data_IF_283006373410
#
_entry.id   IF_283006373410
#
_cell.length_a   1.000
_cell.length_b   1.000
_cell.length_c   1.000
_cell.angle_alpha   90.00
_cell.angle_beta   90.00
_cell.angle_gamma   90.00
#
_symmetry.space_group_name_H-M   'P 1'
#
loop_
_entity.id
_entity.type
_entity.pdbx_description
1 polymer ?
#
# COMPACT_ATOMS: atom_id res chain seq x y z
N UNK A 1 36.23 4.95 -8.29
CA UNK A 1 36.02 3.38 -8.93
C UNK A 1 34.99 2.60 -8.18
N UNK A 2 34.26 3.12 -7.10
CA UNK A 2 33.71 2.32 -6.59
C UNK A 2 32.10 1.73 -7.42
N UNK A 3 31.71 3.06 -8.20
CA UNK A 3 30.49 3.22 -8.83
C UNK A 3 30.28 1.85 -9.53
N UNK A 4 30.98 0.91 -10.42
CA UNK A 4 30.84 0.13 -11.03
C UNK A 4 30.30 -1.24 -10.60
N UNK A 5 30.76 -1.38 -9.49
CA UNK A 5 30.88 -2.64 -8.85
C UNK A 5 29.36 -2.68 -8.51
N UNK A 6 28.93 -1.65 -8.13
CA UNK A 6 27.65 -1.75 -7.40
C UNK A 6 26.50 -2.26 -8.25
N UNK A 7 26.69 -1.80 -9.28
CA UNK A 7 25.63 -1.66 -10.70
C UNK A 7 24.87 -2.96 -10.41
N UNK A 8 25.27 -4.00 -10.51
CA UNK A 8 24.35 -5.45 -10.70
C UNK A 8 23.90 -5.14 -9.21
N UNK A 9 24.45 -5.36 -8.19
CA UNK A 9 23.41 -5.74 -7.13
C UNK A 9 22.26 -4.52 -7.42
N UNK A 10 22.26 -2.89 -7.66
CA UNK A 10 21.56 -1.97 -7.73
C UNK A 10 20.20 -2.07 -8.77
N UNK A 11 20.48 -2.92 -9.95
CA UNK A 11 19.59 -3.29 -10.77
C UNK A 11 18.63 -4.80 -10.40
N UNK A 12 19.50 -5.98 -9.90
CA UNK A 12 18.94 -6.51 -8.92
C UNK A 12 17.76 -6.30 -8.10
N UNK A 13 18.04 -5.42 -7.39
CA UNK A 13 17.09 -4.90 -6.44
C UNK A 13 15.71 -3.92 -7.36
N UNK A 14 15.87 -3.65 -8.26
CA UNK A 14 15.01 -2.77 -9.28
C UNK A 14 13.68 -3.97 -9.67
N UNK A 15 14.87 -5.10 -10.33
CA UNK A 15 14.46 -5.99 -10.88
C UNK A 15 13.45 -6.89 -9.86
N UNK A 16 14.04 -7.05 -8.48
CA UNK A 16 12.92 -7.48 -7.57
C UNK A 16 12.09 -6.43 -6.98
N UNK A 17 11.83 -5.26 -7.10
CA UNK A 17 11.26 -4.45 -6.39
C UNK A 17 10.14 -4.43 -7.65
N UNK A 18 10.53 -4.66 -8.74
CA UNK A 18 9.39 -4.78 -10.28
C UNK A 18 8.28 -5.96 -10.09
N UNK A 19 9.15 -7.00 -9.74
CA UNK A 19 8.73 -8.49 -9.66
C UNK A 19 7.56 -8.59 -8.31
N UNK A 20 8.36 -8.29 -7.29
CA UNK A 20 7.55 -8.35 -6.05
C UNK A 20 6.46 -7.71 -5.94
N UNK A 21 6.20 -6.38 -6.58
CA UNK A 21 5.07 -5.88 -6.65
C UNK A 21 3.92 -6.25 -7.06
N UNK A 22 3.38 -7.05 -8.44
CA UNK A 22 2.56 -8.11 -8.76
C UNK A 22 1.36 -9.03 -7.67
N UNK A 23 3.30 -9.49 -6.95
CA UNK A 23 2.84 -10.66 -5.54
C UNK A 23 2.25 -9.63 -4.17
N UNK A 24 2.37 -8.51 -4.52
CA UNK A 24 1.99 -7.81 -3.16
C UNK A 24 0.58 -7.90 -3.74
N UNK A 25 0.55 -7.35 -4.51
CA UNK A 25 -1.04 -6.15 -4.91
C UNK A 25 -1.49 -7.54 -6.32
N UNK A 26 -1.19 -7.93 -6.74
CA UNK A 26 -1.63 -8.51 -7.93
C UNK A 26 -2.90 -9.36 -7.66
N UNK A 27 -2.96 -10.14 -6.39
CA UNK A 27 -4.00 -11.30 -5.92
C UNK A 27 -4.97 -10.53 -5.30
N UNK A 28 -4.84 -9.48 -4.32
CA UNK A 28 -5.66 -9.15 -3.46
C UNK A 28 -7.04 -8.29 -3.98
N UNK A 29 -7.01 -7.56 -5.37
CA UNK A 29 -7.94 -6.97 -6.21
C UNK A 29 -8.92 -8.38 -6.76
N UNK A 30 -8.00 -9.70 -6.93
CA UNK A 30 -8.78 -10.07 -7.91
C UNK A 30 -9.68 -11.15 -6.92
N UNK A 31 -9.11 -11.67 -5.34
CA UNK A 31 -9.57 -12.42 -4.66
C UNK A 31 -10.96 -12.13 -4.20
N UNK A 32 -11.57 -11.04 -3.75
CA UNK A 32 -12.68 -10.41 -3.52
C UNK A 32 -13.97 -11.33 -5.09
N UNK A 33 -13.36 -10.56 -6.08
CA UNK A 33 -14.47 -11.18 -7.50
C UNK A 33 -14.10 -12.57 -7.84
N UNK A 34 -12.87 -13.69 -7.73
CA UNK A 34 -13.01 -14.92 -7.63
C UNK A 34 -13.99 -15.81 -6.58
N UNK A 35 -13.44 -15.00 -5.29
CA UNK A 35 -14.62 -15.91 -4.32
C UNK A 35 -16.60 -15.22 -4.76
N UNK A 36 -16.49 -14.25 -4.83
CA UNK A 36 -17.97 -13.22 -5.72
C UNK A 36 -18.11 -14.94 -6.91
N UNK A 37 -17.42 -15.34 -7.68
CA UNK A 37 -17.64 -15.96 -8.74
C UNK A 37 -17.58 -17.51 -8.04
N UNK A 38 -17.37 -18.07 -7.47
CA UNK A 38 -17.52 -19.42 -6.68
C UNK A 38 -19.43 -18.91 -5.84
N UNK A 39 -20.06 -18.00 -5.36
CA UNK A 39 -20.87 -18.28 -4.76
C UNK A 39 -21.02 -17.82 -3.19
N UNK A 40 -19.93 -16.85 -2.75
CA UNK A 40 -19.60 -16.16 -1.89
C UNK A 40 -20.23 -14.88 -1.74
N UNK A 41 -20.98 -14.34 -0.57
CA UNK A 41 -21.30 -13.02 -0.36
C UNK A 41 -20.39 -12.38 0.04
N UNK A 42 -20.98 -10.76 0.16
CA UNK A 42 -20.06 -9.48 0.19
C UNK A 42 -19.41 -9.64 1.58
N UNK A 43 -20.04 -10.47 2.49
CA UNK A 43 -19.27 -10.08 3.50
C UNK A 43 -18.48 -10.94 4.06
N UNK A 44 -18.50 -12.14 3.66
CA UNK A 44 -17.81 -13.39 4.47
C UNK A 44 -16.51 -12.80 3.21
N UNK A 45 -16.60 -12.13 2.28
CA UNK A 45 -15.37 -11.94 1.50
C UNK A 45 -14.76 -10.62 2.15
N UNK A 46 -15.35 -9.81 2.62
CA UNK A 46 -14.66 -8.92 3.55
C UNK A 46 -14.19 -9.09 5.01
N UNK A 47 -14.95 -10.06 4.82
CA UNK A 47 -14.55 -10.56 6.55
C UNK A 47 -12.97 -11.48 6.30
N UNK A 48 -12.67 -12.35 5.36
CA UNK A 48 -11.44 -12.74 5.25
C UNK A 48 -10.41 -12.44 5.15
N UNK A 49 -10.96 -10.66 4.22
CA UNK A 49 -9.80 -10.15 3.70
C UNK A 49 -9.58 -9.33 4.57
N UNK A 50 -10.43 -8.91 5.93
CA UNK A 50 -9.96 -8.22 6.91
C UNK A 50 -9.03 -8.67 7.57
N UNK A 51 -9.45 -10.14 8.39
CA UNK A 51 -8.96 -11.11 9.14
C UNK A 51 -7.00 -10.78 8.30
N UNK A 52 -6.91 -11.13 7.29
CA UNK A 52 -5.44 -11.50 6.87
C UNK A 52 -4.84 -9.96 6.96
N UNK A 53 -5.89 -9.04 6.88
CA UNK A 53 -5.04 -7.10 6.60
C UNK A 53 -4.45 -7.13 7.87
N UNK A 54 -5.69 -7.77 8.94
CA UNK A 54 -4.99 -7.20 10.82
C UNK A 54 -3.53 -8.21 11.13
N UNK A 55 -3.61 -9.42 10.45
CA UNK A 55 -2.15 -10.37 10.76
C UNK A 55 -1.60 -9.72 10.61
N UNK A 56 -1.52 -9.17 9.29
CA UNK A 56 -0.25 -8.92 8.57
C UNK A 56 -0.03 -7.58 9.60
N UNK A 57 -0.81 -6.60 9.64
CA UNK A 57 -0.57 -5.54 10.57
C UNK A 57 -0.14 -5.92 11.42
N UNK A 58 -0.40 -6.70 12.37
CA UNK A 58 0.17 -6.85 13.74
C UNK A 58 1.63 -7.91 13.47
N UNK A 59 1.54 -8.15 12.50
CA UNK A 59 2.94 -9.32 11.88
C UNK A 59 4.08 -8.10 11.71
N UNK A 60 3.91 -6.78 10.97
CA UNK A 60 4.83 -6.42 10.42
C UNK A 60 6.00 -5.74 11.32
N UNK A 61 5.88 -5.65 13.09
CA UNK A 61 6.75 -4.74 14.25
C UNK A 61 7.84 -6.76 14.44
N UNK A 62 6.83 -7.18 14.52
CA UNK A 62 7.70 -8.94 14.78
C UNK A 62 8.98 -8.74 13.45
N UNK A 63 7.89 -9.50 12.40
CA UNK A 63 8.57 -9.38 11.45
C UNK A 63 10.23 -8.42 10.70
N UNK A 64 9.51 -7.17 10.62
CA UNK A 64 11.16 -6.51 10.88
C UNK A 64 11.75 -6.55 12.12
N UNK A 65 11.93 -7.27 13.69
CA UNK A 65 12.64 -7.20 14.19
C UNK A 65 13.80 -8.46 13.86
N UNK A 66 12.63 -9.54 13.55
CA UNK A 66 12.91 -10.81 12.56
C UNK A 66 14.69 -10.48 11.31
N UNK A 67 14.02 -9.68 11.01
CA UNK A 67 15.01 -9.27 9.63
C UNK A 67 16.13 -8.80 10.47
N UNK A 68 15.81 -7.85 10.95
CA UNK A 68 16.88 -6.94 11.52
C UNK A 68 18.13 -7.89 12.10
N UNK A 69 17.10 -8.91 12.89
CA UNK A 69 18.48 -9.89 13.61
C UNK A 69 18.61 -10.95 12.77
N UNK A 70 18.47 -11.52 11.27
CA UNK A 70 18.93 -12.10 10.33
C UNK A 70 20.07 -11.71 9.49
N UNK A 71 21.42 -12.56 9.08
CA UNK A 71 21.94 -11.87 8.39
C UNK A 71 21.69 -12.46 6.92
N UNK A 72 20.87 -13.22 6.96
CA UNK A 72 20.39 -14.26 5.61
C UNK A 72 19.10 -13.65 5.15
N UNK A 73 18.97 -12.45 4.76
CA UNK A 73 17.96 -11.19 4.39
C UNK A 73 17.20 -11.82 3.08
N UNK A 74 18.40 -12.13 1.80
CA UNK A 74 17.92 -12.60 1.14
C UNK A 74 16.74 -14.14 0.76
N UNK A 75 17.42 -14.64 2.07
CA UNK A 75 16.69 -16.26 2.14
C UNK A 75 15.42 -16.07 2.62
N UNK A 76 15.29 -14.36 3.46
CA UNK A 76 13.98 -14.58 4.47
C UNK A 76 13.09 -13.96 3.35
N UNK A 77 13.42 -12.92 2.76
CA UNK A 77 12.38 -12.55 1.00
C UNK A 77 12.29 -13.98 0.60
N UNK A 78 12.94 -14.95 0.04
CA UNK A 78 12.45 -15.62 -0.98
C UNK A 78 12.01 -17.00 0.03
N UNK A 79 11.92 -17.05 0.94
CA UNK A 79 11.23 -17.91 1.71
C UNK A 79 9.29 -17.06 1.95
N UNK A 80 9.02 -15.70 2.55
CA UNK A 80 8.28 -15.03 2.24
C UNK A 80 7.25 -14.83 1.06
N UNK A 81 8.39 -15.02 0.41
CA UNK A 81 7.58 -14.82 -1.15
C UNK A 81 6.81 -16.03 -1.43
N UNK A 82 7.79 -17.04 -0.77
CA UNK A 82 6.74 -18.64 -1.21
C UNK A 82 5.81 -18.86 -0.36
N UNK A 83 6.12 -18.44 0.67
CA UNK A 83 4.97 -18.66 1.49
C UNK A 83 3.38 -17.99 1.20
N UNK A 84 3.69 -16.66 0.66
CA UNK A 84 2.75 -15.56 0.06
C UNK A 84 2.03 -16.41 -1.25
N UNK A 85 2.71 -16.92 -2.06
CA UNK A 85 2.56 -17.44 -3.30
C UNK A 85 1.43 -18.71 -2.87
N UNK A 86 2.07 -19.75 -1.91
CA UNK A 86 1.51 -20.96 -2.07
C UNK A 86 0.58 -20.68 -1.05
N UNK A 87 0.33 -19.73 -0.46
CA UNK A 87 -1.00 -19.31 0.36
C UNK A 87 -2.32 -18.71 -0.41
N UNK A 88 -1.92 -17.95 -1.30
CA UNK A 88 -2.56 -17.76 -2.13
C UNK A 88 -2.61 -18.77 -3.05
N UNK A 89 -1.88 -19.32 -3.65
CA UNK A 89 -2.89 -20.64 -4.69
C UNK A 89 -3.44 -21.51 -4.10
N UNK A 90 -3.51 -21.78 -2.64
CA UNK A 90 -4.31 -22.46 -1.96
C UNK A 90 -5.99 -21.76 -2.22
N UNK A 91 -6.55 -20.64 -2.66
CA UNK A 91 -7.30 -20.54 -3.17
C UNK A 91 -8.16 -20.70 -4.15
N UNK A 92 -6.98 -21.45 -4.91
CA UNK A 92 -7.47 -22.16 -6.11
C UNK A 92 -8.25 -23.40 -5.64
N UNK A 93 -7.67 -24.42 -4.86
CA UNK A 93 -7.53 -25.41 -4.51
C UNK A 93 -8.62 -25.53 -3.82
N UNK A 94 -8.92 -25.09 -2.60
CA UNK A 94 -10.24 -25.19 -1.78
C UNK A 94 -11.06 -23.94 -1.64
N UNK A 95 -12.28 -23.84 -1.78
CA UNK A 95 -13.35 -22.82 -1.22
C UNK A 95 -13.81 -22.76 0.05
N UNK A 96 -13.24 -24.10 0.89
CA UNK A 96 -13.75 -23.57 2.01
C UNK A 96 -13.35 -22.45 3.06
N UNK A 97 -14.35 -21.97 3.64
CA UNK A 97 -14.01 -20.63 4.57
C UNK A 97 -12.57 -20.75 5.42
N UNK A 98 -12.68 -21.51 6.03
CA UNK A 98 -11.29 -22.04 6.96
C UNK A 98 -9.69 -21.79 6.45
N UNK A 99 -10.32 -22.64 4.80
CA UNK A 99 -9.09 -22.60 4.29
C UNK A 99 -8.56 -21.24 3.57
N UNK A 100 -9.56 -20.69 3.03
CA UNK A 100 -9.04 -19.06 2.71
C UNK A 100 -9.20 -18.49 3.69
N UNK A 101 -9.32 -18.39 4.90
CA UNK A 101 -9.12 -17.40 5.73
C UNK A 101 -7.87 -17.54 6.51
N UNK A 102 -7.23 -18.79 6.81
CA UNK A 102 -6.01 -19.32 6.77
C UNK A 102 -5.10 -18.38 5.64
N UNK A 103 -5.40 -18.86 4.32
CA UNK A 103 -4.47 -18.24 3.55
C UNK A 103 -4.51 -16.80 3.58
N UNK A 104 -4.94 -16.15 3.54
CA UNK A 104 -5.32 -14.83 3.80
C UNK A 104 -3.97 -14.32 5.15
N UNK A 105 -4.84 -15.29 5.90
CA UNK A 105 -3.35 -14.94 7.56
C UNK A 105 -2.14 -15.36 6.72
N UNK A 106 -1.80 -16.06 6.13
CA UNK A 106 -0.28 -16.72 6.11
C UNK A 106 0.35 -15.73 4.51
N UNK A 107 -0.60 -15.39 3.90
CA UNK A 107 -0.23 -14.54 3.02
C UNK A 107 0.01 -12.90 3.23
N UNK A 108 -0.60 -12.83 4.19
CA UNK A 108 -0.54 -11.39 4.58
C UNK A 108 0.04 -11.09 5.84
N UNK A 109 0.75 -11.72 6.81
CA UNK A 109 1.72 -12.11 7.55
C UNK A 109 3.10 -12.40 6.92
N UNK A 110 3.24 -13.07 5.69
CA UNK A 110 4.51 -13.81 4.86
C UNK A 110 4.78 -12.09 4.01
N UNK A 111 3.67 -11.54 3.99
CA UNK A 111 4.03 -9.75 2.65
C UNK A 111 4.37 -9.01 3.82
N UNK A 112 4.40 -9.23 5.20
CA UNK A 112 4.15 -7.92 6.24
C UNK A 112 6.14 -8.05 6.68
N UNK A 113 6.82 -9.53 6.24
CA UNK A 113 8.41 -9.43 6.11
C UNK A 113 8.93 -8.46 5.39
N UNK A 114 8.36 -8.88 4.05
CA UNK A 114 8.86 -8.50 2.51
C UNK A 114 9.20 -6.83 2.28
N UNK A 115 8.38 -5.75 2.94
CA UNK A 115 8.85 -4.17 3.23
C UNK A 115 9.79 -4.28 3.93
N UNK A 116 10.47 -4.41 5.13
CA UNK A 116 11.24 -4.58 6.11
C UNK A 116 12.61 -4.91 5.58
N UNK A 117 12.31 -6.44 4.55
CA UNK A 117 13.47 -6.95 4.25
C UNK A 117 13.89 -5.75 2.87
N UNK A 118 13.15 -5.50 2.08
CA UNK A 118 13.83 -4.79 1.10
C UNK A 118 14.53 -3.28 1.77
N UNK A 119 13.57 -2.75 2.73
CA UNK A 119 14.54 -2.19 3.28
C UNK A 119 16.04 -2.18 3.87
N UNK A 120 15.82 -3.01 4.42
CA UNK A 120 17.10 -3.38 4.93
C UNK A 120 18.39 -3.74 3.79
N UNK A 121 17.69 -4.57 2.60
CA UNK A 121 18.37 -5.04 1.39
C UNK A 121 18.99 -3.80 0.82
N UNK A 122 18.03 -3.20 0.51
CA UNK A 122 18.42 -1.20 0.11
C UNK A 122 19.28 -0.55 0.67
N UNK A 123 19.51 -0.48 2.12
CA UNK A 123 20.46 -0.39 3.25
C UNK A 123 22.00 -0.88 2.89
N UNK A 124 21.54 -2.48 2.96
CA UNK A 124 22.98 -3.26 2.76
C UNK A 124 23.36 -2.99 1.48
N UNK A 125 23.20 -2.51 0.34
CA UNK A 125 23.55 -2.32 -1.05
C UNK A 125 24.32 -0.98 -1.45
N UNK A 126 23.05 -0.21 -0.86
CA UNK A 126 23.12 1.14 -1.38
C UNK A 126 23.90 1.91 -0.74
N UNK A 127 24.35 1.50 0.87
CA UNK A 127 24.67 2.48 1.90
C UNK A 127 23.68 3.41 2.30
N UNK A 128 24.16 4.40 3.29
CA UNK A 128 22.92 5.43 4.22
C UNK A 128 22.93 6.89 2.86
N UNK A 129 24.44 6.64 2.44
CA UNK A 129 24.51 8.02 0.97
C UNK A 129 24.02 7.36 0.26
N UNK A 130 23.55 6.57 -0.07
CA UNK A 130 22.62 6.19 -1.60
C UNK A 130 21.31 5.77 -1.20
N UNK A 131 21.07 5.41 0.07
CA UNK A 131 19.80 4.63 0.41
C UNK A 131 18.16 5.74 -0.56
N UNK A 132 18.64 6.53 -0.05
CA UNK A 132 17.02 8.03 -0.56
C UNK A 132 17.09 7.41 -2.07
N UNK A 133 17.71 7.68 -2.98
CA UNK A 133 18.38 7.82 -4.47
C UNK A 133 17.85 6.07 -4.77
N UNK A 134 18.54 5.32 -4.29
CA UNK A 134 17.74 3.49 -5.04
C UNK A 134 16.02 3.27 -3.91
N UNK A 135 16.02 3.80 -3.19
CA UNK A 135 14.70 3.78 -2.60
C UNK A 135 13.61 4.13 -3.89
N UNK A 136 14.05 5.42 -4.19
CA UNK A 136 13.67 6.32 -5.18
C UNK A 136 13.23 5.70 -6.48
N UNK A 137 13.88 4.90 -6.83
CA UNK A 137 13.85 4.15 -7.80
C UNK A 137 13.71 2.57 -7.63
N UNK A 138 13.36 1.98 -6.83
CA UNK A 138 12.97 1.00 -6.12
C UNK A 138 11.38 0.80 -6.11
N UNK A 139 11.07 2.38 -5.49
CA UNK A 139 9.47 2.52 -6.01
C UNK A 139 9.09 3.07 -7.32
N UNK A 140 10.18 3.19 -7.87
CA UNK A 140 9.30 3.77 -9.02
C UNK A 140 9.36 1.93 -10.16
N UNK A 141 9.98 1.56 -10.18
CA UNK A 141 9.74 -0.28 -10.86
C UNK A 141 9.01 -0.83 -10.10
N UNK A 142 8.45 -0.65 -9.01
CA UNK A 142 7.50 -1.07 -7.93
C UNK A 142 6.08 -0.75 -8.85
N UNK A 143 5.78 0.45 -9.01
CA UNK A 143 4.68 1.43 -9.70
C UNK A 143 4.70 0.88 -10.95
N UNK A 144 6.05 0.33 -11.37
CA UNK A 144 5.92 -0.16 -12.63
C UNK A 144 5.63 -1.63 -12.85
N UNK A 145 6.03 -2.45 -11.82
CA UNK A 145 5.39 -3.88 -12.00
C UNK A 145 3.86 -3.82 -11.42
N UNK A 146 3.39 -3.23 -10.75
CA UNK A 146 2.35 -3.07 -10.43
C UNK A 146 1.04 -2.69 -11.96
N UNK A 147 1.45 -2.24 -12.72
CA UNK A 147 1.01 -1.36 -13.64
C UNK A 147 1.00 -2.52 -14.52
N UNK A 148 1.85 -3.32 -14.68
CA UNK A 148 2.38 -4.18 -16.01
C UNK A 148 2.08 -5.38 -15.38
N UNK A 149 1.81 -5.88 -14.26
CA UNK A 149 1.45 -7.20 -13.74
C UNK A 149 0.00 -7.14 -13.59
N UNK A 150 -0.79 -5.73 -13.46
CA UNK A 150 -1.73 -6.25 -13.40
C UNK A 150 -2.63 -5.59 -15.01
N UNK A 151 -2.31 -4.74 -15.77
CA UNK A 151 -2.39 -5.11 -17.67
C UNK A 151 -2.35 -7.25 -18.09
N UNK A 152 -0.87 -7.03 -17.72
CA UNK A 152 -1.01 -8.37 -17.70
C UNK A 152 -1.90 -9.46 -17.45
N UNK A 153 -2.42 -9.76 -16.18
CA UNK A 153 -3.31 -10.04 -15.25
C UNK A 153 -5.18 -9.96 -16.41
N UNK A 154 -5.00 -8.67 -16.45
CA UNK A 154 -6.12 -8.06 -16.86
C UNK A 154 -6.35 -9.11 -18.34
N UNK A 155 -5.38 -9.14 -19.10
CA UNK A 155 -5.40 -9.60 -20.93
C UNK A 155 -5.49 -11.09 -20.35
N UNK A 156 -4.79 -11.76 -19.58
CA UNK A 156 -4.57 -12.89 -19.59
C UNK A 156 -5.82 -13.58 -18.73
N UNK A 157 -6.10 -12.80 -17.94
CA UNK A 157 -7.63 -13.41 -17.19
C UNK A 157 -8.74 -13.25 -17.94
N UNK A 158 -8.84 -12.17 -18.90
CA UNK A 158 -10.35 -12.55 -19.61
C UNK A 158 -9.41 -13.58 -20.92
N UNK A 159 -8.36 -13.93 -21.16
CA UNK A 159 -8.03 -14.94 -22.43
C UNK A 159 -8.67 -15.76 -21.84
N UNK A 160 -7.91 -16.76 -20.76
CA UNK A 160 -7.72 -17.90 -20.08
C UNK A 160 -8.05 -18.23 -19.02
N UNK A 161 -9.03 -17.19 -18.37
CA UNK A 161 -9.62 -17.07 -16.60
C UNK A 161 -9.01 -16.73 -15.53
N UNK A 162 -9.93 -17.06 -14.14
CA UNK A 162 -8.86 -16.70 -13.33
C UNK A 162 -7.67 -16.93 -12.72
N UNK A 163 -7.55 -18.53 -13.55
CA UNK A 163 -6.02 -19.08 -13.19
C UNK A 163 -5.05 -18.52 -13.73
N UNK A 164 -4.95 -18.41 -14.96
CA UNK A 164 -4.20 -17.37 -15.63
C UNK A 164 -3.49 -16.71 -14.84
N UNK A 165 -4.20 -15.35 -13.54
CA UNK A 165 -3.63 -14.25 -13.19
C UNK A 165 -2.84 -14.97 -12.31
N UNK A 166 -3.62 -16.27 -11.41
CA UNK A 166 -2.42 -16.72 -10.49
C UNK A 166 -1.33 -17.61 -11.15
N UNK A 167 -1.03 -18.01 -11.93
CA UNK A 167 0.24 -18.63 -13.07
C UNK A 167 1.01 -17.58 -12.64
N UNK A 168 0.66 -15.97 -13.34
CA UNK A 168 1.38 -15.02 -13.92
C UNK A 168 1.78 -14.18 -12.47
N UNK A 169 0.72 -14.53 -11.72
CA UNK A 169 1.91 -14.49 -9.95
C UNK A 169 2.47 -15.35 -9.47
N UNK A 170 2.67 -16.30 -10.27
CA UNK A 170 3.62 -17.59 -9.65
C UNK A 170 5.13 -16.84 -10.87
N UNK A 171 4.59 -17.03 -11.94
CA UNK A 171 5.80 -17.06 -12.80
C UNK A 171 7.02 -15.15 -12.18
N UNK A 172 5.79 -14.43 -11.41
CA UNK A 172 6.65 -12.91 -11.21
C UNK A 172 7.20 -13.44 -9.70
N UNK A 173 7.00 -14.48 -8.61
CA UNK A 173 7.28 -14.40 -7.56
C UNK A 173 8.87 -15.62 -8.09
N UNK A 174 8.30 -16.53 -8.52
CA UNK A 174 9.89 -17.05 -9.00
C UNK A 174 11.00 -16.16 -9.54
N UNK A 175 10.56 -14.63 -10.96
CA UNK A 175 11.17 -13.90 -11.17
C UNK A 175 12.30 -13.16 -9.83
N UNK A 176 11.04 -12.41 -8.84
CA UNK A 176 11.20 -12.18 -7.80
C UNK A 176 11.94 -12.72 -6.90
N UNK A 177 11.99 -14.12 -6.89
CA UNK A 177 13.54 -14.83 -6.01
C UNK A 177 14.25 -14.90 -6.71
N UNK A 178 14.56 -15.10 -8.03
CA UNK A 178 15.53 -14.95 -8.80
C UNK A 178 16.37 -13.63 -8.63
N UNK A 179 15.62 -12.65 -8.63
CA UNK A 179 16.03 -11.27 -8.68
C UNK A 179 17.22 -10.92 -7.26
N UNK A 180 16.17 -11.48 -6.33
CA UNK A 180 16.83 -11.32 -4.71
C UNK A 180 18.06 -12.32 -4.34
N UNK A 181 18.55 -13.44 -5.24
CA UNK A 181 19.86 -14.14 -5.89
C UNK A 181 20.24 -13.54 -6.21
N UNK A 182 19.90 -12.59 -7.31
CA UNK A 182 21.18 -12.39 -8.14
C UNK A 182 22.15 -11.00 -7.60
N UNK A 183 21.33 -10.71 -6.58
CA UNK A 183 21.98 -9.60 -5.62
C UNK A 183 23.68 -10.58 -5.19
N UNK A 184 24.61 -9.91 -5.31
CA UNK A 184 25.96 -10.20 -4.86
C UNK A 184 25.85 -11.01 -3.07
N UNK A 185 25.90 -11.48 -2.60
CA UNK A 185 26.23 -11.77 -0.83
C UNK A 185 27.22 -10.56 -0.32
N UNK A 186 28.07 -10.54 -1.33
CA UNK A 186 29.63 -9.50 -0.92
C UNK A 186 29.08 -8.16 -1.05
N UNK A 187 28.01 -8.07 -1.68
CA UNK A 187 27.79 -6.12 -1.49
C UNK A 187 27.06 -5.67 -0.44
N UNK A 188 26.30 -6.61 0.25
CA UNK A 188 25.21 -6.67 1.59
C UNK A 188 26.21 -6.73 2.63
N UNK A 189 26.28 -5.38 2.79
CA UNK A 189 26.61 -4.64 4.45
C UNK A 189 25.67 -4.95 5.55
N UNK A 190 25.72 -6.22 6.67
CA UNK A 190 25.18 -6.38 7.16
C UNK A 190 24.84 -5.20 8.34
N UNK A 191 25.48 -4.36 8.85
CA UNK A 191 25.76 -3.57 10.10
C UNK A 191 25.30 -2.14 9.37
N UNK A 192 25.08 -1.62 8.05
CA UNK A 192 24.36 -1.22 7.63
C UNK A 192 22.76 -1.69 7.40
N UNK A 193 22.63 -2.33 7.03
CA UNK A 193 21.41 -3.19 6.71
C UNK A 193 20.45 -3.09 7.88
N UNK A 194 21.20 -3.07 9.37
CA UNK A 194 20.52 -3.00 10.50
C UNK A 194 20.58 -1.73 10.82
N UNK A 195 21.07 -0.30 10.52
CA UNK A 195 21.52 0.83 10.64
C UNK A 195 22.17 0.91 11.80
N UNK A 196 23.09 0.34 12.12
CA UNK A 196 23.96 0.38 13.05
C UNK A 196 25.37 1.05 12.82
N UNK A 197 25.24 1.70 11.50
CA UNK A 197 26.77 2.15 11.07
C UNK A 197 26.24 3.60 11.11
N UNK A 198 27.41 4.32 11.39
CA UNK A 198 27.26 5.41 12.57
C UNK A 198 26.11 6.21 13.31
N UNK A 199 26.64 5.13 14.77
CA UNK A 199 26.07 6.25 15.99
C UNK A 199 27.53 6.49 16.76
N UNK A 200 28.26 7.16 16.79
CA UNK A 200 28.64 7.65 17.53
C UNK A 200 28.58 8.65 18.80
N UNK A 201 28.53 8.15 19.47
CA UNK A 201 28.89 9.10 20.59
C UNK A 201 27.07 9.58 20.80
N UNK A 202 25.91 9.67 20.67
CA UNK A 202 24.97 10.44 21.59
C UNK A 202 23.53 9.61 21.49
N UNK A 203 23.83 9.20 22.91
CA UNK A 203 22.20 8.07 23.60
C UNK A 203 21.30 8.98 23.91
N UNK A 204 20.70 9.48 22.50
CA UNK A 204 19.34 10.05 22.73
C UNK A 204 18.91 9.25 22.98
N UNK A 205 18.53 9.10 24.38
CA UNK A 205 17.49 8.09 25.17
C UNK A 205 16.00 8.30 24.44
N UNK A 206 15.31 7.14 23.52
CA UNK A 206 14.22 7.42 22.87
C UNK A 206 13.64 7.68 24.16
N UNK A 207 12.88 9.48 24.19
CA UNK A 207 11.43 9.36 24.94
C UNK A 207 9.95 8.75 24.43
N UNK A 208 9.84 7.71 25.46
CA UNK A 208 9.04 6.72 25.00
C UNK A 208 7.89 7.12 24.15
N UNK A 209 7.35 6.59 23.28
CA UNK A 209 6.35 6.39 22.70
C UNK A 209 5.10 7.29 22.78
N UNK A 210 4.84 7.62 24.55
CA UNK A 210 3.84 8.29 24.89
C UNK A 210 4.16 9.39 24.06
N UNK A 211 5.07 10.60 23.78
CA UNK A 211 5.35 11.98 23.30
C UNK A 211 4.85 12.20 22.70
N UNK A 212 4.60 11.16 21.54
CA UNK A 212 3.85 10.93 20.11
C UNK A 212 2.36 11.59 20.43
N UNK A 213 2.10 11.01 21.39
CA UNK A 213 0.39 11.24 21.96
C UNK A 213 0.51 12.52 22.28
N UNK A 214 1.25 13.32 22.22
CA UNK A 214 1.15 14.84 23.22
C UNK A 214 0.79 15.74 21.62
N UNK A 215 1.66 15.55 20.55
CA UNK A 215 1.34 16.02 19.55
C UNK A 215 0.10 16.09 18.40
N UNK A 216 -0.85 17.04 18.94
CA UNK A 216 -2.35 17.44 18.78
C UNK A 216 -1.97 17.61 17.16
N UNK A 217 -1.30 18.26 16.34
CA UNK A 217 -1.45 17.94 14.90
C UNK A 217 -1.00 16.69 14.36
N UNK A 218 -0.26 15.98 15.36
CA UNK A 218 -0.21 14.46 14.58
C UNK A 218 -1.27 13.85 15.14
N UNK A 219 -2.01 13.36 16.16
CA UNK A 219 -3.23 13.27 16.09
C UNK A 219 -4.16 13.23 15.36
N UNK A 220 -4.49 14.49 15.09
CA UNK A 220 -5.11 14.73 14.37
C UNK A 220 -4.79 14.57 12.66
N UNK A 221 -3.92 14.41 12.29
CA UNK A 221 -3.32 13.63 10.76
C UNK A 221 -3.75 12.26 11.28
N UNK A 222 -3.19 11.43 12.53
CA UNK A 222 -3.55 10.04 12.27
C UNK A 222 -4.94 9.57 12.22
N UNK A 223 -5.95 10.09 12.86
CA UNK A 223 -7.15 10.06 12.70
C UNK A 223 -7.84 10.62 11.56
N UNK A 224 -7.31 11.77 10.98
CA UNK A 224 -7.87 11.89 9.43
C UNK A 224 -7.54 11.07 8.61
N UNK A 225 -6.08 10.35 8.81
CA UNK A 225 -5.66 10.00 7.49
C UNK A 225 -6.71 7.97 7.80
N UNK A 226 -6.24 7.76 9.24
CA UNK A 226 -7.18 6.21 9.86
C UNK A 226 -8.29 6.41 8.75
N UNK A 227 -9.59 7.50 9.31
CA UNK A 227 -10.96 7.46 8.43
C UNK A 227 -10.72 7.32 7.00
N UNK A 228 -9.53 8.17 6.39
CA UNK A 228 -9.95 8.43 4.55
C UNK A 228 -9.50 6.84 4.46
N UNK A 229 -8.65 6.18 4.76
CA UNK A 229 -7.97 4.66 4.50
C UNK A 229 -9.25 3.32 4.93
N UNK A 230 -10.15 3.98 6.10
CA UNK A 230 -11.59 3.16 6.20
C UNK A 230 -12.36 3.14 5.20
N UNK A 231 -12.34 4.23 4.92
CA UNK A 231 -13.28 4.59 3.71
C UNK A 231 -12.99 4.24 2.49
N UNK A 232 -11.30 4.33 2.03
CA UNK A 232 -10.67 3.88 0.73
C UNK A 232 -10.35 2.32 0.71
N UNK A 233 -10.00 1.86 1.52
CA UNK A 233 -9.02 0.77 0.94
C UNK A 233 -10.47 -0.58 0.58
N UNK A 234 -11.34 -0.56 0.97
CA UNK A 234 -12.86 -1.74 0.45
C UNK A 234 -12.91 -1.16 -1.10
N UNK A 235 -13.24 0.15 -1.26
CA UNK A 235 -13.75 0.75 -2.62
C UNK A 235 -13.25 -0.18 -4.15
N UNK A 236 -12.14 -0.11 -4.13
CA UNK A 236 -11.80 -1.27 -5.29
C UNK A 236 -12.07 -2.17 -5.64
N UNK A 237 -11.87 -3.42 -4.57
CA UNK A 237 -12.01 -4.43 -4.50
C UNK A 237 -14.04 -5.18 -4.53
N UNK A 238 -14.29 -3.96 -3.85
CA UNK A 238 -16.58 -3.93 -3.54
C UNK A 238 -16.87 -3.29 -5.14
N UNK A 239 -16.10 -2.11 -5.56
CA UNK A 239 -16.35 -2.06 -6.77
C UNK A 239 -16.44 -2.54 -8.05
N UNK A 240 -15.03 -3.60 -8.51
CA UNK A 240 -15.12 -5.08 -8.99
C UNK A 240 -16.23 -5.78 -8.74
N UNK A 241 -16.37 -6.05 -7.32
CA UNK A 241 -17.93 -6.83 -7.02
C UNK A 241 -18.88 -6.55 -7.51
N UNK A 242 -19.05 -5.13 -7.68
CA UNK A 242 -20.73 -4.76 -7.96
C UNK A 242 -20.67 -5.01 -9.34
N UNK A 243 -19.72 -4.57 -10.14
CA UNK A 243 -19.46 -4.45 -11.36
C UNK A 243 -20.20 -5.96 -12.10
N UNK A 244 -19.39 -6.94 -11.62
CA UNK A 244 -19.60 -8.14 -11.69
C UNK A 244 -20.44 -8.96 -11.43
N UNK A 245 -20.99 -8.24 -10.17
CA UNK A 245 -22.84 -8.90 -9.83
C UNK A 245 -23.75 -8.37 -10.74
N UNK A 246 -23.55 -6.84 -10.98
CA UNK A 246 -24.37 -6.82 -12.38
C UNK A 246 -23.99 -7.59 -13.63
N UNK A 247 -23.49 -8.39 -14.06
CA UNK A 247 -22.81 -8.52 -14.74
C UNK A 247 -22.92 -7.73 -15.90
N UNK A 248 -21.80 -6.74 -15.34
CA UNK A 248 -21.70 -5.51 -16.75
C UNK A 248 -20.35 -5.05 -17.04
N UNK A 249 -19.51 -6.52 -17.00
CA UNK A 249 -17.81 -5.95 -17.50
C UNK A 249 -17.53 -7.77 -17.26
N UNK A 250 -16.12 -7.99 -17.87
CA UNK A 250 -15.97 -9.11 -17.83
C UNK A 250 -14.78 -8.93 -16.17
N UNK A 251 -14.97 -10.08 -15.28
CA UNK A 251 -14.34 -9.76 -14.31
C UNK A 251 -12.40 -9.28 -14.17
N UNK A 252 -11.72 -10.17 -15.26
CA UNK A 252 -10.72 -9.89 -14.95
C UNK A 252 -9.92 -8.50 -15.45
N UNK A 253 -10.73 -8.36 -17.13
CA UNK A 253 -10.34 -7.41 -17.49
C UNK A 253 -10.69 -6.03 -16.71
N UNK A 254 -11.97 -6.07 -15.87
CA UNK A 254 -12.78 -4.67 -15.11
C UNK A 254 -11.49 -4.60 -13.90
N UNK A 255 -10.91 -5.58 -12.83
CA UNK A 255 -10.19 -5.00 -12.20
C UNK A 255 -9.25 -4.82 -12.65
N UNK A 256 -8.11 -5.21 -13.51
CA UNK A 256 -7.15 -4.80 -13.86
C UNK A 256 -7.41 -3.31 -14.56
N UNK A 257 -8.38 -2.86 -15.02
CA UNK A 257 -8.44 -1.89 -15.73
C UNK A 257 -8.35 -0.75 -14.52
N UNK A 258 -8.96 -1.08 -13.66
CA UNK A 258 -9.04 -0.49 -12.36
C UNK A 258 -7.73 0.00 -11.69
N UNK A 259 -7.03 -1.05 -11.54
CA UNK A 259 -5.71 -0.76 -11.46
C UNK A 259 -4.74 -0.30 -11.91
N UNK A 260 -5.19 -0.21 -13.23
CA UNK A 260 -3.78 0.51 -14.17
C UNK A 260 -4.91 2.00 -13.98
N UNK A 261 -5.74 2.15 -14.52
CA UNK A 261 -5.69 4.24 -14.40
C UNK A 261 -5.50 3.77 -13.22
N UNK A 262 -6.53 3.84 -12.01
CA UNK A 262 -5.97 4.13 -10.60
C UNK A 262 -3.99 4.45 -10.67
N UNK A 263 -3.36 3.73 -10.76
CA UNK A 263 -2.05 4.00 -11.15
C UNK A 263 -1.31 4.93 -11.59
N UNK A 264 -1.57 4.90 -12.70
CA UNK A 264 -1.49 5.83 -13.98
C UNK A 264 -1.68 7.12 -13.75
N UNK A 265 -3.05 6.97 -13.33
CA UNK A 265 -3.62 9.24 -12.49
C UNK A 265 -2.43 8.99 -11.31
N UNK A 266 -2.38 8.34 -10.62
CA UNK A 266 -1.45 8.30 -9.60
C UNK A 266 0.07 8.88 -9.65
N UNK A 267 0.75 8.17 -10.71
CA UNK A 267 2.04 8.95 -10.73
C UNK A 267 1.56 10.36 -11.45
N UNK A 268 0.94 10.61 -12.37
CA UNK A 268 0.99 12.06 -12.76
C UNK A 268 0.52 13.13 -11.78
N UNK A 269 -0.38 12.39 -10.84
CA UNK A 269 -0.66 13.42 -9.77
C UNK A 269 0.01 13.43 -8.76
N UNK A 270 0.75 12.51 -8.44
CA UNK A 270 1.54 12.48 -7.47
C UNK A 270 3.15 13.74 -7.77
N UNK A 271 3.49 14.05 -9.00
CA UNK A 271 4.13 14.99 -9.48
C UNK A 271 3.67 16.35 -9.60
N UNK A 272 2.24 16.39 -10.04
CA UNK A 272 1.28 18.03 -9.47
C UNK A 272 1.68 17.98 -7.85
N UNK A 273 1.46 16.98 -6.78
CA UNK A 273 1.28 17.22 -5.61
C UNK A 273 2.76 17.69 -5.25
N UNK A 274 3.87 17.30 -5.75
CA UNK A 274 4.86 18.11 -5.18
C UNK A 274 4.87 19.37 -5.75
N UNK A 275 4.37 20.01 -6.88
CA UNK A 275 4.53 21.12 -7.17
C UNK A 275 3.90 22.05 -6.12
N UNK A 276 2.57 21.30 -6.30
CA UNK A 276 1.37 22.06 -5.66
C UNK A 276 1.97 22.34 -3.93
N UNK A 277 2.40 20.82 -3.04
CA UNK A 277 2.98 20.99 -1.48
C UNK A 277 3.83 22.24 -1.37
N UNK A 278 4.81 22.30 -2.54
CA UNK A 278 5.83 23.29 -2.33
C UNK A 278 5.38 24.88 -2.47
N UNK A 279 4.77 25.03 -3.63
CA UNK A 279 3.50 26.27 -3.44
C UNK A 279 2.80 26.88 -2.69
N UNK A 280 1.89 25.48 -2.05
CA UNK A 280 0.59 26.16 -0.94
C UNK A 280 1.02 25.42 -0.12
N UNK A 281 1.92 24.31 0.18
CA UNK A 281 1.66 23.64 1.54
C UNK A 281 1.20 22.18 1.20
N UNK A 282 1.28 21.39 2.15
CA UNK A 282 0.70 20.10 2.43
C UNK A 282 -0.86 20.29 3.15
N UNK A 283 -1.80 21.42 3.35
CA UNK A 283 -2.49 21.58 4.24
C UNK A 283 -3.56 21.52 3.23
N UNK A 284 -3.48 22.27 2.03
CA UNK A 284 -4.36 22.11 0.69
C UNK A 284 -4.82 21.11 0.28
N UNK A 285 -3.23 20.34 -0.07
CA UNK A 285 -2.99 19.37 -0.88
C UNK A 285 -3.86 17.94 -0.10
N UNK A 286 -3.90 17.70 1.34
CA UNK A 286 -4.30 16.88 2.32
C UNK A 286 -6.10 17.28 1.85
N UNK A 287 -6.39 18.51 1.69
CA UNK A 287 -7.91 18.84 1.96
C UNK A 287 -8.61 18.58 0.63
N UNK A 288 -7.70 18.43 -0.46
CA UNK A 288 -8.32 17.98 -1.75
C UNK A 288 -8.58 16.75 -1.66
N UNK A 289 -7.16 16.09 -1.50
CA UNK A 289 -7.24 14.76 -1.31
C UNK A 289 -8.55 13.96 -0.24
N UNK A 290 -8.78 14.62 0.69
CA UNK A 290 -9.79 14.34 1.25
C UNK A 290 -11.24 14.82 1.27
N UNK A 291 -11.27 15.69 0.43
CA UNK A 291 -12.88 16.04 -0.27
C UNK A 291 -12.93 15.11 -1.76
N UNK A 292 -12.11 14.56 -2.68
CA UNK A 292 -11.95 13.96 -3.14
C UNK A 292 -13.15 12.50 -3.36
N UNK A 293 -12.55 11.84 -2.00
CA UNK A 293 -13.10 10.60 -1.87
C UNK A 293 -14.86 10.19 -1.59
N UNK A 294 -15.70 11.35 -0.87
CA UNK A 294 -16.83 11.00 -0.75
C UNK A 294 -17.48 11.71 -2.22
N UNK A 295 -16.21 12.31 -3.46
CA UNK A 295 -17.88 12.38 -4.89
C UNK A 295 -17.12 11.09 -5.24
N UNK A 296 -16.11 10.09 -4.85
CA UNK A 296 -15.59 9.33 -5.91
C UNK A 296 -16.38 7.68 -5.07
N UNK A 297 -16.58 7.74 -3.87
CA UNK A 297 -18.15 6.83 -2.93
C UNK A 297 -19.45 7.21 -3.90
N UNK A 298 -19.58 8.72 -3.86
CA UNK A 298 -21.07 8.66 -4.48
C UNK A 298 -21.06 7.80 -6.40
N UNK A 299 -20.07 8.62 -6.83
CA UNK A 299 -20.08 8.18 -8.27
C UNK A 299 -20.02 6.49 -8.58
N UNK A 300 -19.14 5.82 -7.86
CA UNK A 300 -18.86 4.20 -7.41
C UNK A 300 -20.09 3.76 -7.16
N UNK A 301 -20.61 4.37 -6.10
CA UNK A 301 -22.53 4.01 -5.97
C UNK A 301 -23.91 3.76 -7.08
N UNK A 302 -22.95 5.20 -7.80
CA UNK A 302 -24.45 5.22 -8.99
C UNK A 302 -24.16 4.76 -10.37
N UNK A 303 -22.27 4.97 -10.56
CA UNK A 303 -21.93 4.47 -11.68
C UNK A 303 -21.68 2.49 -11.93
N UNK A 304 -22.48 1.71 -11.55
CA UNK A 304 -22.01 0.71 -11.27
C UNK A 304 -22.00 -0.25 -13.00
N UNK A 305 -21.26 0.20 -13.43
CA UNK A 305 -21.09 -0.10 -14.82
C UNK A 305 -19.93 -0.12 -15.61
N UNK A 306 -19.49 -1.21 -16.64
CA UNK A 306 -18.27 -1.15 -17.45
C UNK A 306 -17.25 0.10 -17.45
N UNK A 307 -18.21 1.45 -18.09
CA UNK A 307 -17.17 2.45 -18.52
C UNK A 307 -16.62 3.69 -16.96
N UNK A 308 -17.81 2.89 -15.75
CA UNK A 308 -17.21 4.00 -14.77
C UNK A 308 -16.24 3.91 -14.10
N UNK A 309 -15.72 2.95 -14.33
CA UNK A 309 -14.09 2.69 -14.17
C UNK A 309 -13.04 3.93 -14.73
N UNK A 310 -13.59 4.87 -15.35
CA UNK A 310 -12.57 5.76 -15.95
C UNK A 310 -12.57 6.95 -15.02
N UNK A 311 -14.20 7.23 -14.29
CA UNK A 311 -14.44 8.76 -13.39
C UNK A 311 -13.71 8.43 -12.54
N UNK A 312 -14.35 7.26 -11.85
CA UNK A 312 -14.01 6.42 -10.08
C UNK A 312 -12.70 6.63 -10.28
N UNK A 313 -11.79 5.51 -10.86
CA UNK A 313 -10.49 4.92 -10.19
C UNK A 313 -9.53 6.43 -10.77
N UNK A 314 -10.14 7.54 -11.78
CA UNK A 314 -9.11 8.48 -11.97
C UNK A 314 -9.22 9.51 -10.26
N UNK A 315 -10.40 9.51 -10.01
CA UNK A 315 -10.43 10.64 -8.83
C UNK A 315 -9.79 9.54 -7.64
N UNK A 316 -9.66 8.42 -7.95
CA UNK A 316 -8.46 7.36 -6.54
C UNK A 316 -7.27 8.01 -6.76
N UNK A 317 -6.54 7.69 -8.19
CA UNK A 317 -5.46 7.74 -8.98
C UNK A 317 -5.14 9.74 -8.11
N UNK A 318 -5.95 10.39 -8.09
CA UNK A 318 -6.01 11.73 -8.10
C UNK A 318 -5.79 11.90 -6.65
N UNK A 319 -6.51 11.16 -5.53
CA UNK A 319 -6.47 11.16 -4.19
C UNK A 319 -5.27 10.48 -3.54
N UNK A 320 -5.15 9.40 -4.20
CA UNK A 320 -3.76 8.69 -3.83
C UNK A 320 -2.61 9.34 -4.21
N UNK A 321 -2.31 9.80 -5.32
CA UNK A 321 -1.32 10.23 -5.72
C UNK A 321 -0.84 11.72 -4.97
N UNK A 322 -2.04 12.73 -4.53
CA UNK A 322 -1.86 13.56 -3.23
C UNK A 322 -1.17 13.09 -2.38
N UNK A 323 -2.14 12.00 -1.85
CA UNK A 323 -1.65 11.14 -0.65
C UNK A 323 -0.51 11.26 -0.13
N UNK A 324 0.47 10.37 -1.02
CA UNK A 324 1.21 9.79 -0.84
C UNK A 324 2.67 10.87 -1.28
N UNK A 325 2.57 12.11 -1.61
CA UNK A 325 3.33 12.77 -1.14
C UNK A 325 2.95 13.98 0.45
N UNK A 326 1.81 14.30 0.32
CA UNK A 326 1.62 15.61 1.50
C UNK A 326 1.66 14.85 2.85
N UNK A 327 0.95 13.17 3.19
CA UNK A 327 0.82 12.64 4.19
C UNK A 327 2.60 12.73 5.18
N UNK A 328 3.45 11.92 4.34
CA UNK A 328 4.83 11.93 4.55
C UNK A 328 5.49 13.14 4.95
N UNK A 329 4.89 14.22 4.08
CA UNK A 329 5.86 15.64 3.77
C UNK A 329 4.98 16.42 5.20
N UNK A 330 4.27 16.56 5.77
CA UNK A 330 3.46 17.01 6.34
C UNK A 330 3.83 16.01 8.11
N UNK A 331 3.76 15.23 8.30
CA UNK A 331 4.29 14.30 9.25
C UNK A 331 6.07 15.01 9.30
N UNK A 332 6.77 15.01 8.42
CA UNK A 332 8.34 15.46 8.15
C UNK A 332 8.31 17.10 9.29
N UNK A 333 7.54 17.98 8.58
CA UNK A 333 6.84 19.27 9.35
C UNK A 333 6.53 19.01 10.57
N UNK A 334 5.99 18.03 11.01
CA UNK A 334 5.13 18.56 12.20
C UNK A 334 6.05 17.95 13.32
N UNK A 335 6.92 17.28 12.78
CA UNK A 335 8.08 16.17 13.45
C UNK A 335 9.88 17.27 13.56
N UNK A 336 9.60 18.41 12.99
CA UNK A 336 10.76 18.85 12.84
C UNK A 336 11.60 19.11 13.76
N UNK A 337 13.06 18.89 13.96
CA UNK A 337 13.53 19.25 15.32
C UNK A 337 13.40 18.72 16.34
N UNK A 338 12.40 17.38 16.18
CA UNK A 338 12.57 16.37 17.23
C UNK A 338 13.21 15.24 17.03
N UNK A 339 13.84 14.43 15.90
CA UNK A 339 14.29 13.77 15.98
C UNK A 339 13.43 12.33 15.78
N UNK A 340 12.27 12.56 15.61
CA UNK A 340 11.32 11.51 15.58
C UNK A 340 10.84 11.44 14.62
N UNK A 341 11.28 11.79 13.38
CA UNK A 341 10.15 11.66 12.30
C UNK A 341 9.78 10.33 11.41
N UNK A 342 10.79 9.95 12.03
CA UNK A 342 10.32 8.12 11.56
C UNK A 342 9.61 7.31 12.32
N UNK A 343 9.75 7.78 14.14
CA UNK A 343 8.69 7.03 14.50
C UNK A 343 7.46 7.86 14.41
N UNK A 344 6.69 8.83 14.21
CA UNK A 344 6.02 9.56 13.72
C UNK A 344 5.04 8.81 12.61
N UNK A 345 5.94 8.85 11.37
CA UNK A 345 5.41 8.15 10.00
C UNK A 345 4.76 6.53 10.56
N UNK A 346 5.52 5.53 11.34
CA UNK A 346 5.39 3.98 12.12
C UNK A 346 4.18 4.64 12.40
N UNK A 347 4.14 4.70 13.18
CA UNK A 347 2.26 5.31 14.14
C UNK A 347 1.53 5.69 13.40
N UNK A 348 1.83 6.95 12.06
CA UNK A 348 0.77 7.38 10.82
C UNK A 348 0.27 5.79 10.30
N UNK A 349 1.53 5.40 10.03
CA UNK A 349 1.19 3.88 8.60
C UNK A 349 0.37 2.75 9.27
N UNK A 350 0.10 2.72 10.68
CA UNK A 350 0.17 1.46 11.88
C UNK A 350 -1.78 2.19 11.66
N UNK A 351 -1.93 3.69 11.95
CA UNK A 351 -3.33 4.25 11.60
C UNK A 351 -3.75 3.90 10.80
N UNK A 352 -3.14 4.30 9.72
CA UNK A 352 -3.73 4.26 7.92
C UNK A 352 -3.97 2.56 7.96
N UNK A 353 -2.78 1.80 8.21
CA UNK A 353 -3.13 0.29 8.15
C UNK A 353 -4.58 -0.29 8.96
N UNK A 354 -4.45 0.27 10.51
CA UNK A 354 -5.85 -0.05 10.94
C UNK A 354 -6.86 0.10 10.22
N UNK A 355 -7.26 1.40 9.83
CA UNK A 355 -8.57 1.64 9.16
C UNK A 355 -8.73 0.91 7.16
N UNK A 356 -7.87 0.85 7.09
CA UNK A 356 -7.38 0.22 5.66
C UNK A 356 -8.05 -1.73 5.65
N UNK A 357 -7.12 -2.29 7.28
CA UNK A 357 -7.63 -3.37 7.47
C UNK A 357 -8.93 -3.78 7.98
N UNK A 358 -9.75 -2.22 8.66
CA UNK A 358 -11.06 -3.59 8.91
C UNK A 358 -12.03 -2.37 7.95
N UNK A 359 -11.32 -1.75 6.73
CA UNK A 359 -12.71 -1.26 5.91
C UNK A 359 -13.33 -2.41 4.91
N UNK A 360 -12.45 -3.99 4.51
CA UNK A 360 -12.93 -4.87 3.68
C UNK A 360 -14.52 -5.62 4.51
N UNK A 361 -14.09 -5.84 5.65
CA UNK A 361 -15.27 -6.06 6.40
C UNK A 361 -15.92 -5.54 6.49
N UNK A 362 -16.26 -3.98 6.86
CA UNK A 362 -16.79 -3.09 6.83
C UNK A 362 -18.25 -2.57 5.45
N UNK A 363 -17.22 -2.53 4.41
CA UNK A 363 -17.81 -2.58 3.27
C UNK A 363 -18.88 -3.64 2.90
N UNK A 364 -18.44 -5.07 2.65
CA UNK A 364 -18.50 -6.16 2.88
C UNK A 364 -19.99 -6.34 3.54
N UNK A 365 -19.88 -6.08 4.59
CA UNK A 365 -21.44 -6.40 5.30
C UNK A 365 -22.65 -5.62 5.36
N UNK A 366 -21.84 -4.39 5.02
CA UNK A 366 -23.04 -2.83 4.23
C UNK A 366 -23.61 -3.48 2.77
N UNK A 367 -22.07 -4.22 1.69
CA UNK A 367 -23.06 -4.49 1.03
C UNK A 367 -24.03 -5.72 0.87
N UNK A 368 -23.31 -6.59 1.60
CA UNK A 368 -24.59 -7.56 1.86
C UNK A 368 -25.70 -7.39 2.69
N UNK A 369 -25.89 -6.37 2.88
CA UNK A 369 -27.09 -6.10 3.88
C UNK A 369 -27.50 -4.66 3.53
N UNK A 370 -27.10 -4.14 2.60
CA UNK A 370 -28.12 -2.67 2.37
C UNK A 370 -28.20 -2.68 0.40
N UNK A 371 -26.88 -3.40 -0.19
CA UNK A 371 -26.35 -3.53 -1.70
C UNK A 371 -24.94 -2.65 -1.31
N UNK A 372 -24.33 -3.24 -2.89
CA UNK A 372 -22.81 -2.15 -2.96
C UNK A 372 -23.37 -0.59 -3.39
N UNK A 373 -24.21 -0.30 -4.09
CA UNK A 373 -24.26 1.58 -4.00
C UNK A 373 -24.41 1.96 -2.69
N UNK A 374 -25.19 1.18 -1.24
CA UNK A 374 -24.82 1.96 -0.43
C UNK A 374 -23.59 1.56 0.82
N UNK A 375 -23.01 0.60 0.20
CA UNK A 375 -21.50 0.10 0.93
C UNK A 375 -20.68 1.24 0.15
N UNK A 376 -20.59 1.61 -0.72
CA UNK A 376 -20.01 2.40 -1.88
C UNK A 376 -20.02 3.95 -0.90
N UNK A 377 -21.12 4.45 -1.03
CA UNK A 377 -21.75 5.70 -0.95
C UNK A 377 -21.08 5.62 0.53
N UNK A 378 -21.63 4.62 1.89
CA UNK A 378 -21.19 5.02 3.36
C UNK A 378 -19.77 5.08 3.40
N UNK A 379 -19.01 4.17 2.70
CA UNK A 379 -17.48 4.09 2.85
C UNK A 379 -16.74 5.75 2.48
N UNK A 380 -17.67 6.14 1.22
CA UNK A 380 -16.74 7.49 1.03
C UNK A 380 -17.58 8.68 2.13
N UNK A 381 -18.54 8.38 2.68
CA UNK A 381 -18.80 8.85 3.83
C UNK A 381 -17.60 9.70 5.14
N UNK A 382 -16.93 8.26 5.49
CA UNK A 382 -16.28 8.07 6.37
C UNK A 382 -15.13 9.40 5.80
N UNK A 383 -14.36 9.90 4.50
CA UNK A 383 -13.67 10.30 4.58
C UNK A 383 -13.71 12.05 4.49
N UNK A 384 -15.53 12.28 4.69
CA UNK A 384 -16.25 13.66 4.96
C UNK A 384 -15.80 13.98 6.69
N UNK A 385 -15.77 12.55 7.15
CA UNK A 385 -15.73 12.79 8.84
C UNK A 385 -13.55 13.84 8.62
N UNK A 386 -12.65 13.11 7.85
CA UNK A 386 -11.46 13.28 7.61
C UNK A 386 -11.30 14.69 7.19
N UNK A 387 -12.23 15.09 6.21
CA UNK A 387 -12.35 16.61 5.76
C UNK A 387 -13.38 17.45 6.73
N UNK A 388 -14.05 17.26 8.04
CA UNK A 388 -14.57 18.11 8.81
C UNK A 388 -13.58 18.40 9.83
N UNK A 389 -12.78 17.38 10.23
CA UNK A 389 -11.45 16.86 11.43
C UNK A 389 -10.26 18.19 10.93
N UNK A 390 -10.39 18.15 9.69
CA UNK A 390 -9.05 18.55 8.65
C UNK A 390 -9.10 20.42 9.00
N UNK A 391 -10.82 20.49 8.59
CA UNK A 391 -11.29 21.76 8.81
C UNK A 391 -11.36 22.47 10.31
N UNK A 392 -11.94 22.05 11.19
CA UNK A 392 -11.83 22.00 12.54
C UNK A 392 -10.70 22.33 13.05
N UNK A 393 -9.12 21.41 12.80
CA UNK A 393 -8.38 21.55 13.42
C UNK A 393 -7.67 22.50 12.53
N UNK A 394 -7.80 23.32 11.26
CA UNK A 394 -6.98 23.92 10.27
C UNK A 394 -6.31 24.92 11.04
N UNK A 395 -6.85 25.78 12.09
CA UNK A 395 -5.60 26.59 12.83
C UNK A 395 -4.70 25.91 13.65
N UNK A 396 -4.42 24.46 14.18
CA UNK A 396 -3.59 23.68 14.45
C UNK A 396 -2.71 23.00 13.77
N UNK A 397 -3.11 22.75 12.25
CA UNK A 397 -2.44 22.10 11.61
C UNK A 397 -1.45 23.40 9.88
N UNK A 398 -2.46 24.50 10.25
CA UNK A 398 -1.94 25.28 9.20
C UNK A 398 -0.22 25.55 9.46
N UNK A 399 0.18 25.78 10.48
CA UNK A 399 1.20 26.61 10.77
C UNK A 399 2.54 25.46 10.75
N UNK A 400 2.12 23.98 11.30
CA UNK A 400 2.65 22.79 10.76
C UNK A 400 3.10 22.36 9.21
N UNK A 401 1.73 22.49 8.11
CA UNK A 401 1.70 22.27 6.69
C UNK A 401 1.85 23.28 5.79
N UNK A 402 2.65 24.71 5.89
CA UNK A 402 2.53 25.98 5.21
C UNK A 402 3.98 25.73 4.08
N UNK A 403 3.97 26.08 3.07
CA UNK A 403 4.93 26.25 2.39
C UNK A 403 6.44 26.77 3.19
N UNK A 404 7.18 26.11 3.18
CA UNK A 404 8.54 26.84 3.60
C UNK A 404 9.00 27.94 2.54
N UNK A 405 9.17 28.73 3.20
CA UNK A 405 9.91 30.19 2.67
C UNK A 405 11.36 29.68 1.88
N UNK A 406 11.33 29.62 0.72
CA UNK A 406 12.57 29.64 -0.06
C UNK A 406 13.86 30.30 0.51
N UNK A 407 14.52 30.22 1.88
CA UNK A 407 15.50 30.96 1.91
C UNK A 407 16.27 31.06 0.70
N UNK A 408 16.28 32.08 0.54
CA UNK A 408 17.06 33.00 -0.99
C UNK A 408 18.65 32.76 -0.41
#
# INVERSE_FOLDING_TARGET
MAGRRDRPGRTALEALSFFMADMQAGIGPFLGVLLLAHGWRAGPIGTVISIGAVAGMMAVGPCGAMVDATSHKRSWIAVAGLLSLSASGLVLVSQQPWVIGASQIVACVAGAALGPGMVGLTLGVAHQAGFNAQNGRNQAFNHAGNLVGAALSGVLGWRFGFAAVFWLAAVFSVLSIASVFAIPRAIIDHDEARGLADAPGESHRPRGWASLFESRPLLVAAAALMLFYLGDAAMLPLYGMAVVAAHRGDPAGFVATTIVVAQGVMVVTSLVAMRLAARRGYWLVLLVAFALLPIRGLLAGSLIVGWGVWPVEMLDGVASGLLSVAAPGLIAQIMDGTGRVNAAQGAIMAAQGFGGAVSPALGGWIAQAMGYPAALATLGAFPLVSLALWLAFARTLRPHAAARARSS
#
